data_IF_933773817524
#
_entry.id   IF_933773817524
#
_cell.length_a   1.000
_cell.length_b   1.000
_cell.length_c   1.000
_cell.angle_alpha   90.00
_cell.angle_beta   90.00
_cell.angle_gamma   90.00
#
_symmetry.space_group_name_H-M   'P 1'
#
loop_
_entity.id
_entity.type
_entity.pdbx_description
1 polymer ?
#
# COMPACT_ATOMS: atom_id res chain seq x y z
N UNK A 1 -4.88 17.61 -5.34
CA UNK A 1 -5.48 16.50 -4.05
C UNK A 1 -5.11 15.98 -2.90
N UNK A 2 -5.81 15.00 -1.88
CA UNK A 2 -5.58 15.26 -0.96
C UNK A 2 -3.93 14.39 -0.33
N UNK A 3 -3.14 13.63 -1.58
CA UNK A 3 -2.21 13.15 -1.92
C UNK A 3 -1.17 14.53 -1.66
N UNK A 4 -0.98 15.16 -2.60
CA UNK A 4 -0.24 16.41 -3.46
C UNK A 4 0.67 17.29 -2.32
N UNK A 5 -0.72 17.35 -1.22
CA UNK A 5 0.00 18.26 -0.26
C UNK A 5 0.90 17.34 1.22
N UNK A 6 1.47 16.31 0.60
CA UNK A 6 1.87 15.48 1.63
C UNK A 6 3.76 15.67 1.36
N UNK A 7 4.13 16.32 0.57
CA UNK A 7 5.39 16.59 0.54
C UNK A 7 6.25 17.50 1.37
N UNK A 8 7.85 16.96 1.55
CA UNK A 8 8.79 17.55 2.70
C UNK A 8 9.06 18.71 2.11
N UNK A 9 8.39 19.68 1.82
CA UNK A 9 8.80 21.23 1.46
C UNK A 9 7.64 22.01 2.89
N UNK A 10 8.74 22.09 3.96
CA UNK A 10 8.45 23.18 5.32
C UNK A 10 6.95 23.23 5.47
N UNK A 11 6.67 22.70 7.03
CA UNK A 11 6.24 23.13 7.84
C UNK A 11 4.96 23.37 7.29
N UNK A 12 3.90 23.15 6.26
CA UNK A 12 2.76 23.27 6.29
C UNK A 12 1.48 22.53 6.49
N UNK A 13 1.89 21.37 6.99
CA UNK A 13 0.88 19.86 6.73
C UNK A 13 -0.12 19.72 7.67
N UNK A 14 -0.71 20.81 7.82
CA UNK A 14 -1.63 20.33 9.18
C UNK A 14 -3.03 20.55 9.46
N UNK A 15 -3.47 19.91 7.87
CA UNK A 15 -5.00 19.14 7.64
C UNK A 15 -4.83 17.68 7.02
N UNK A 16 -3.40 17.15 7.28
CA UNK A 16 -4.07 15.52 6.90
C UNK A 16 -4.88 14.48 7.79
N UNK A 17 -5.89 14.05 7.48
CA UNK A 17 -6.59 13.14 8.10
C UNK A 17 -5.48 11.79 8.92
N UNK A 18 -4.83 12.00 8.04
CA UNK A 18 -3.27 10.92 8.86
C UNK A 18 -2.45 12.21 9.66
N UNK A 19 -2.30 11.60 10.67
CA UNK A 19 -1.41 12.67 11.65
C UNK A 19 -0.23 12.31 11.08
N UNK A 20 0.58 14.14 10.42
CA UNK A 20 1.40 13.86 9.49
C UNK A 20 2.52 13.12 9.99
N UNK A 21 2.43 12.31 10.80
CA UNK A 21 3.82 11.43 11.46
C UNK A 21 3.69 9.92 10.50
N UNK A 22 2.69 10.12 9.57
CA UNK A 22 2.12 8.45 9.11
C UNK A 22 2.54 8.22 7.81
N UNK A 23 2.57 9.66 7.06
CA UNK A 23 2.71 9.26 5.85
C UNK A 23 3.91 10.19 5.14
N UNK A 24 5.17 10.01 4.24
CA UNK A 24 5.89 10.75 3.71
C UNK A 24 5.65 10.17 2.36
N UNK A 25 5.87 11.39 1.53
CA UNK A 25 6.29 11.50 0.36
C UNK A 25 7.37 11.43 -0.44
N UNK A 26 7.58 10.84 -1.09
CA UNK A 26 9.37 10.58 -1.43
C UNK A 26 8.98 10.25 -3.00
N UNK A 27 9.88 10.87 -4.03
CA UNK A 27 10.68 10.91 -5.42
C UNK A 27 11.92 10.36 -5.72
N UNK A 28 12.03 9.22 -6.18
CA UNK A 28 13.06 9.11 -6.47
C UNK A 28 13.82 9.22 -7.70
N UNK A 29 14.89 10.13 -8.35
CA UNK A 29 15.55 10.20 -9.62
C UNK A 29 16.41 8.42 -10.23
N UNK A 30 15.64 7.55 -10.57
CA UNK A 30 15.55 6.70 -11.58
C UNK A 30 14.97 6.58 -12.64
N UNK A 31 16.10 6.78 -13.68
CA UNK A 31 15.35 6.36 -14.73
C UNK A 31 14.38 5.53 -15.47
N UNK A 32 14.32 4.22 -14.60
CA UNK A 32 13.40 3.26 -14.98
C UNK A 32 11.90 3.72 -13.93
N UNK A 33 12.04 4.40 -13.39
CA UNK A 33 10.74 5.16 -12.99
C UNK A 33 10.15 6.24 -12.95
N UNK A 34 10.70 7.22 -14.07
CA UNK A 34 10.26 8.38 -13.60
C UNK A 34 8.81 8.61 -14.32
N UNK A 35 7.95 9.48 -13.86
CA UNK A 35 6.96 9.97 -13.61
C UNK A 35 6.09 8.58 -12.49
N UNK A 36 6.75 8.09 -12.00
CA UNK A 36 5.95 7.45 -10.43
C UNK A 36 6.28 8.31 -9.70
N UNK A 37 5.13 8.36 -8.63
CA UNK A 37 5.12 9.06 -7.40
C UNK A 37 5.07 7.90 -6.03
N UNK A 38 6.36 7.63 -4.89
CA UNK A 38 5.72 6.61 -4.24
C UNK A 38 5.87 7.29 -2.49
N UNK A 39 4.40 6.94 -2.16
CA UNK A 39 4.14 7.98 -0.79
C UNK A 39 4.58 6.77 0.14
N UNK A 40 5.44 6.71 0.86
CA UNK A 40 6.15 6.09 1.93
C UNK A 40 4.42 5.79 3.13
N UNK A 41 3.98 4.88 3.54
CA UNK A 41 2.96 4.79 4.30
C UNK A 41 3.14 3.87 5.62
N UNK A 42 2.85 4.28 6.90
CA UNK A 42 2.67 3.07 7.76
C UNK A 42 0.86 2.60 8.18
N UNK A 43 1.25 1.40 7.79
CA UNK A 43 0.31 0.41 7.55
C UNK A 43 -0.25 -0.08 9.36
N UNK A 44 -1.42 -0.18 9.37
CA UNK A 44 -1.65 -1.28 10.50
C UNK A 44 -2.07 -2.96 10.04
N UNK A 45 -1.62 -3.30 9.51
CA UNK A 45 -1.47 -4.73 8.89
C UNK A 45 -0.70 -4.92 7.37
N UNK A 46 -0.08 -5.54 6.85
CA UNK A 46 0.07 -6.54 5.74
C UNK A 46 -0.52 -7.39 4.99
N UNK A 47 -0.48 -8.20 6.15
CA UNK A 47 -1.80 -9.93 5.78
C UNK A 47 -3.03 -9.57 5.47
N UNK A 48 -3.29 -10.26 4.39
CA UNK A 48 -4.71 -10.03 4.33
C UNK A 48 -5.51 -12.10 4.32
N UNK A 49 -6.13 -12.29 5.07
CA UNK A 49 -7.03 -13.76 4.78
C UNK A 49 -7.17 -13.60 3.06
N UNK A 50 -7.38 -14.65 2.38
CA UNK A 50 -7.70 -15.07 1.28
C UNK A 50 -9.21 -15.87 1.63
N UNK A 51 -10.80 -15.40 0.92
CA UNK A 51 -11.52 -15.69 1.53
C UNK A 51 -11.66 -17.34 1.22
N UNK A 52 -12.56 -18.18 1.89
CA UNK A 52 -12.15 -19.54 1.64
C UNK A 52 -12.69 -20.07 0.23
N UNK A 53 -13.37 -19.34 -0.26
CA UNK A 53 -14.29 -19.55 -1.70
C UNK A 53 -13.50 -18.90 -2.72
N UNK A 54 -12.35 -19.01 -2.33
CA UNK A 54 -11.28 -18.38 -3.59
C UNK A 54 -10.26 -19.49 -4.23
N UNK A 55 -9.90 -19.34 -5.90
CA UNK A 55 -9.35 -20.52 -6.04
C UNK A 55 -7.83 -20.17 -5.85
N UNK A 56 -7.54 -19.29 -5.11
CA UNK A 56 -6.32 -19.33 -4.61
C UNK A 56 -5.56 -20.66 -3.75
N UNK A 57 -4.10 -21.10 -4.11
CA UNK A 57 -4.23 -22.42 -3.30
C UNK A 57 -2.81 -21.70 -1.96
N UNK A 58 -3.39 -20.75 -1.76
CA UNK A 58 -3.02 -20.49 -0.29
C UNK A 58 -3.92 -19.27 0.52
N UNK A 59 -4.06 -19.70 1.84
CA UNK A 59 -4.83 -18.99 3.08
C UNK A 59 -4.84 -17.21 3.68
N UNK A 60 -3.13 -16.67 2.94
CA UNK A 60 -3.26 -15.61 3.61
C UNK A 60 -2.06 -14.86 1.93
N UNK A 61 -2.69 -13.83 1.89
CA UNK A 61 -1.70 -13.13 0.90
C UNK A 61 -0.92 -11.74 1.66
N UNK A 62 0.24 -11.55 0.81
CA UNK A 62 1.34 -10.65 2.09
C UNK A 62 0.82 -8.86 0.61
N UNK A 63 0.51 -7.81 1.33
CA UNK A 63 0.56 -6.77 0.43
C UNK A 63 1.60 -5.68 1.36
N UNK A 64 2.57 -4.97 0.62
CA UNK A 64 3.47 -4.26 1.14
C UNK A 64 3.72 -3.35 0.29
N UNK A 65 2.57 -3.27 -0.67
CA UNK A 65 2.37 -1.56 -1.52
C UNK A 65 0.93 -1.80 -2.09
N UNK A 66 0.74 -0.35 -2.30
CA UNK A 66 -1.06 -0.44 -3.58
C UNK A 66 -0.70 0.40 -4.26
N UNK A 67 -0.72 0.08 -5.90
CA UNK A 67 -0.12 0.59 -7.16
C UNK A 67 0.85 -0.22 -7.83
N UNK A 68 0.70 0.05 -8.84
CA UNK A 68 1.79 -0.71 -9.92
C UNK A 68 1.73 -0.22 -10.65
N UNK A 69 3.36 -0.44 -11.52
CA UNK A 69 4.16 0.61 -12.54
C UNK A 69 3.67 -0.59 -13.79
N UNK A 70 3.99 -1.62 -13.20
CA UNK A 70 3.03 -2.96 -14.89
C UNK A 70 1.92 -2.59 -15.28
N UNK A 71 0.89 -1.58 -14.60
CA UNK A 71 -0.24 -1.54 -14.95
C UNK A 71 -1.19 -2.23 -15.82
N UNK A 72 -1.13 -3.84 -15.04
CA UNK A 72 -1.99 -5.16 -15.77
C UNK A 72 -3.24 -4.61 -15.87
N UNK A 73 -3.66 -4.50 -16.80
CA UNK A 73 -5.97 -3.86 -17.22
C UNK A 73 -6.39 -5.13 -15.75
N UNK A 74 -5.53 -6.19 -16.15
CA UNK A 74 -6.56 -7.49 -15.25
C UNK A 74 -6.26 -7.31 -13.58
N UNK A 75 -5.70 -6.40 -13.47
CA UNK A 75 -5.75 -6.68 -12.20
C UNK A 75 -6.58 -6.03 -10.69
N UNK A 76 -6.70 -7.02 -9.82
CA UNK A 76 -7.59 -7.02 -9.43
C UNK A 76 -7.88 -5.74 -8.63
N UNK A 77 -6.34 -5.36 -7.94
CA UNK A 77 -5.91 -4.42 -7.06
C UNK A 77 -6.51 -3.14 -7.22
N UNK A 78 -6.84 -2.81 -8.87
CA UNK A 78 -6.92 -1.50 -9.36
C UNK A 78 -8.53 -0.37 -8.40
N UNK A 79 -9.33 -1.59 -8.37
CA UNK A 79 -10.21 -0.79 -7.83
C UNK A 79 -10.42 -0.47 -6.16
N UNK A 80 -9.34 -1.19 -5.58
CA UNK A 80 -9.04 -0.70 -4.58
C UNK A 80 -8.38 0.45 -4.02
N UNK A 81 -8.02 0.96 -4.96
CA UNK A 81 -6.84 2.80 -4.90
C UNK A 81 -7.65 3.92 -4.84
N UNK A 82 -9.21 3.51 -5.46
CA UNK A 82 -10.30 4.10 -5.13
C UNK A 82 -10.90 4.66 -3.67
N UNK A 83 -10.67 4.08 -2.84
CA UNK A 83 -10.51 3.89 -1.36
C UNK A 83 -9.82 4.84 -0.53
N UNK A 84 -8.56 5.35 -1.32
CA UNK A 84 -7.76 6.60 -1.15
C UNK A 84 -7.98 7.84 -1.90
N UNK A 85 -9.28 7.66 -2.39
CA UNK A 85 -9.24 8.74 -3.54
C UNK A 85 -8.64 9.41 -4.87
N UNK A 86 -8.23 8.12 -5.44
CA UNK A 86 -7.17 7.95 -6.38
C UNK A 86 -8.10 7.30 -7.59
N UNK A 87 -7.47 7.64 -8.57
CA UNK A 87 -8.32 6.61 -9.75
C UNK A 87 -7.84 5.48 -10.07
N UNK A 88 -8.23 3.97 -10.32
CA UNK A 88 -8.16 3.26 -10.49
C UNK A 88 -6.97 2.80 -11.83
N UNK A 89 -7.12 3.69 -13.15
CA UNK A 89 -6.26 4.01 -13.69
C UNK A 89 -5.09 4.40 -13.79
N UNK A 90 -5.02 5.49 -14.22
CA UNK A 90 -3.61 6.17 -14.17
C UNK A 90 -2.68 6.53 -12.82
N UNK A 91 -3.31 7.11 -12.30
CA UNK A 91 -2.96 7.03 -10.45
C UNK A 91 -2.54 5.58 -9.97
N UNK A 92 -3.50 4.95 -9.95
CA UNK A 92 -2.44 3.16 -9.97
C UNK A 92 -1.38 2.59 -10.91
N UNK A 93 -1.22 3.29 -11.83
CA UNK A 93 0.16 2.55 -12.32
C UNK A 93 1.13 3.86 -12.10
N UNK A 94 0.94 5.11 -11.48
CA UNK A 94 2.04 5.75 -11.30
C UNK A 94 2.16 6.37 -9.77
N UNK A 95 1.05 6.96 -9.18
CA UNK A 95 1.34 6.38 -7.15
C UNK A 95 1.46 4.99 -6.88
N UNK A 96 2.11 5.05 -5.95
CA UNK A 96 2.54 4.04 -5.62
C UNK A 96 2.55 4.16 -3.92
N UNK A 97 1.57 3.40 -3.02
CA UNK A 97 1.74 3.88 -1.37
C UNK A 97 2.76 2.27 -0.88
N UNK A 98 3.72 2.90 -0.72
CA UNK A 98 4.81 2.06 0.28
C UNK A 98 4.85 1.82 1.40
N UNK A 99 4.32 0.70 2.47
CA UNK A 99 4.08 0.14 3.43
C UNK A 99 5.50 -0.17 4.17
N UNK A 100 6.22 1.02 4.93
CA UNK A 100 7.48 1.21 4.97
C UNK A 100 8.02 0.21 6.09
N UNK A 101 6.70 0.01 7.23
CA UNK A 101 7.04 -0.68 7.94
C UNK A 101 6.41 -2.45 8.14
N UNK A 102 6.33 -2.82 6.74
CA UNK A 102 5.89 -4.27 6.93
C UNK A 102 6.64 -5.46 6.76
N UNK A 103 8.20 -5.04 6.80
CA UNK A 103 9.01 -5.52 7.87
C UNK A 103 8.63 -6.45 9.38
N UNK A 104 8.49 -5.36 9.65
CA UNK A 104 7.90 -4.96 11.32
C UNK A 104 6.65 -5.83 11.77
N UNK A 105 5.88 -5.25 10.78
CA UNK A 105 4.46 -6.12 10.39
C UNK A 105 4.83 -7.60 10.55
N UNK A 106 4.97 -8.27 9.23
CA UNK A 106 4.76 -9.61 9.38
C UNK A 106 5.95 -10.59 10.53
N UNK A 107 6.61 -9.98 10.85
CA UNK A 107 7.78 -10.42 12.11
C UNK A 107 6.52 -10.43 13.28
N UNK A 108 6.18 -9.26 13.72
CA UNK A 108 4.95 -9.47 14.53
C UNK A 108 3.37 -10.73 14.63
N UNK A 109 3.29 -10.30 13.01
CA UNK A 109 2.14 -11.27 12.91
C UNK A 109 1.99 -12.48 12.15
N UNK A 110 2.80 -13.07 12.11
CA UNK A 110 3.41 -14.52 11.30
C UNK A 110 2.07 -15.04 11.73
N UNK A 111 1.48 -15.37 10.01
CA UNK A 111 0.70 -16.59 10.32
C UNK A 111 1.03 -18.06 10.63
N UNK A 112 0.08 -18.55 11.36
CA UNK A 112 0.29 -19.94 12.15
C UNK A 112 1.12 -20.77 11.10
N UNK A 113 2.18 -21.92 10.79
CA UNK A 113 2.24 -22.37 10.43
C UNK A 113 1.36 -23.88 10.01
N UNK A 114 0.86 -24.09 9.19
CA UNK A 114 -0.21 -25.15 8.74
C UNK A 114 -1.38 -25.13 9.83
N UNK A 115 -2.81 -25.32 9.09
CA UNK A 115 -3.84 -25.39 9.22
C UNK A 115 -4.89 -24.09 10.08
N UNK A 116 -5.78 -23.70 9.37
CA UNK A 116 -7.12 -22.82 10.42
C UNK A 116 -6.24 -22.19 11.44
N UNK A 117 -5.23 -21.52 11.39
CA UNK A 117 -4.89 -20.72 13.20
C UNK A 117 -5.33 -19.17 12.37
N UNK A 118 -6.08 -18.52 13.44
CA UNK A 118 -6.42 -17.09 12.97
C UNK A 118 -4.96 -16.16 13.88
N UNK A 119 -4.35 -15.25 12.90
CA UNK A 119 -3.81 -14.21 13.85
C UNK A 119 -4.23 -13.93 15.32
N UNK A 120 -2.79 -14.36 15.64
CA UNK A 120 -3.53 -12.94 17.46
C UNK A 120 -3.36 -11.70 16.68
N UNK A 121 -5.05 -10.83 17.03
CA UNK A 121 -5.03 -9.69 17.25
C UNK A 121 -4.14 -9.04 18.29
#
# INVERSE_FOLDING_TARGET
MRWDNLTLSDGSAQDALFGVSNVITRTFDTPEFRGITCYEVRARSILNKVPGGSRMPFEWAVNPYRGCSHACRYCFARRTHEYLDLDSGLDFDSKIMVKVNASKLLRGNSPPRGGRGTLSR
#
